data_IF_174994787876
#
_entry.id   IF_174994787876
#
_cell.length_a   1.000
_cell.length_b   1.000
_cell.length_c   1.000
_cell.angle_alpha   90.00
_cell.angle_beta   90.00
_cell.angle_gamma   90.00
#
_symmetry.space_group_name_H-M   'P 1'
#
loop_
_entity.id
_entity.type
_entity.pdbx_description
1 polymer ?
#
# COMPACT_ATOMS: atom_id res chain seq x y z
N UNK A 1 40.78 7.90 -31.37
CA UNK A 1 39.59 7.81 -30.91
C UNK A 1 38.62 8.25 -31.92
N UNK A 2 38.04 6.79 -32.53
CA UNK A 2 36.99 6.79 -33.60
C UNK A 2 35.82 7.88 -32.85
N UNK A 3 35.18 8.95 -33.54
CA UNK A 3 34.15 9.82 -33.60
C UNK A 3 32.84 8.78 -34.14
N UNK A 4 32.53 7.82 -33.64
CA UNK A 4 30.86 7.59 -34.08
C UNK A 4 29.70 8.34 -34.07
N UNK A 5 29.69 8.76 -35.34
CA UNK A 5 28.34 9.98 -35.52
C UNK A 5 26.97 8.98 -35.21
N UNK A 6 26.94 10.00 -33.38
CA UNK A 6 25.14 9.49 -32.94
C UNK A 6 24.33 9.92 -33.62
N UNK A 7 23.40 9.07 -34.06
CA UNK A 7 22.08 8.73 -34.77
C UNK A 7 21.46 10.18 -34.39
N UNK A 8 20.70 10.41 -35.13
CA UNK A 8 20.03 12.02 -35.15
C UNK A 8 19.34 10.94 -34.46
N UNK A 9 19.16 12.21 -32.58
CA UNK A 9 18.06 11.87 -31.94
C UNK A 9 16.64 12.25 -32.52
N UNK A 10 15.71 11.02 -32.20
CA UNK A 10 14.51 10.54 -32.53
C UNK A 10 13.83 12.10 -31.66
N UNK A 11 13.08 12.70 -32.14
CA UNK A 11 11.66 13.39 -31.96
C UNK A 11 10.05 12.88 -31.30
N UNK A 12 9.49 13.50 -30.84
CA UNK A 12 8.00 12.57 -30.70
C UNK A 12 7.25 12.64 -32.07
N UNK A 13 6.62 11.84 -31.80
CA UNK A 13 5.47 11.97 -33.35
C UNK A 13 5.03 12.98 -33.27
N UNK A 14 4.82 13.67 -34.69
CA UNK A 14 3.98 14.98 -35.05
C UNK A 14 2.60 14.54 -35.97
N UNK A 15 1.50 15.20 -35.98
CA UNK A 15 0.41 14.97 -36.98
C UNK A 15 0.71 14.52 -38.33
N UNK A 16 1.30 14.98 -38.90
CA UNK A 16 2.38 15.04 -40.15
C UNK A 16 2.66 13.27 -40.77
N UNK A 17 3.66 13.07 -39.47
CA UNK A 17 3.71 11.54 -39.69
C UNK A 17 3.38 10.56 -39.12
N UNK A 18 2.08 11.10 -38.72
CA UNK A 18 0.23 10.15 -38.93
C UNK A 18 -0.60 10.10 -40.39
N UNK A 19 -0.09 10.45 -41.37
CA UNK A 19 -1.04 11.12 -42.68
C UNK A 19 -0.58 8.98 -43.59
N UNK A 20 -1.61 9.46 -44.34
CA UNK A 20 -1.37 8.44 -45.72
C UNK A 20 -0.08 8.34 -46.29
N UNK A 21 0.47 7.49 -46.75
CA UNK A 21 1.36 7.02 -47.24
C UNK A 21 2.75 7.38 -46.72
N UNK A 22 2.57 7.15 -44.59
CA UNK A 22 3.44 7.40 -44.27
C UNK A 22 3.38 5.89 -43.60
N UNK A 23 4.77 4.95 -42.60
CA UNK A 23 5.46 4.15 -42.00
C UNK A 23 4.02 3.71 -41.18
N UNK A 24 3.31 5.36 -40.61
CA UNK A 24 2.63 5.11 -39.47
C UNK A 24 1.01 5.51 -39.99
N UNK A 25 0.73 5.05 -41.31
CA UNK A 25 -0.70 5.57 -41.67
C UNK A 25 -1.57 4.57 -40.83
N UNK A 26 -2.29 5.75 -40.54
CA UNK A 26 -4.01 5.24 -39.11
C UNK A 26 -4.56 5.44 -40.19
N UNK A 27 -6.38 4.53 -40.36
CA UNK A 27 -7.47 4.57 -40.86
C UNK A 27 -8.37 5.83 -39.22
N UNK A 28 -9.08 6.67 -40.08
CA UNK A 28 -10.00 7.33 -39.15
C UNK A 28 -8.81 8.91 -38.51
N UNK A 29 -9.84 9.46 -37.77
CA UNK A 29 -9.44 11.40 -37.26
C UNK A 29 -7.92 10.57 -35.98
N UNK A 30 -7.26 11.00 -36.61
CA UNK A 30 -6.08 11.06 -35.75
C UNK A 30 -6.30 12.90 -34.71
N UNK A 31 -5.70 11.97 -33.48
CA UNK A 31 -5.55 13.17 -32.24
C UNK A 31 -4.52 13.48 -31.48
N UNK A 32 -4.06 14.66 -31.09
CA UNK A 32 -2.84 15.12 -30.82
C UNK A 32 -2.32 13.82 -29.18
N UNK A 33 -3.30 13.89 -28.65
CA UNK A 33 -3.43 13.06 -27.47
C UNK A 33 -3.33 11.51 -27.73
N UNK A 34 -3.05 11.10 -29.06
CA UNK A 34 -2.72 9.60 -29.96
C UNK A 34 -1.11 9.22 -29.47
N UNK A 35 -0.71 10.67 -29.79
CA UNK A 35 0.68 10.68 -30.20
C UNK A 35 1.47 10.72 -28.65
N UNK A 36 1.16 11.07 -27.36
CA UNK A 36 1.42 11.19 -26.45
C UNK A 36 1.39 9.57 -25.49
N UNK A 37 0.50 9.12 -26.05
CA UNK A 37 0.37 7.30 -25.36
C UNK A 37 1.21 6.32 -26.09
N UNK A 38 2.17 5.56 -25.72
CA UNK A 38 3.09 4.97 -25.56
C UNK A 38 2.18 3.42 -26.59
N UNK A 39 1.35 3.28 -25.73
CA UNK A 39 0.28 1.78 -26.33
C UNK A 39 -0.22 2.08 -27.40
N UNK A 40 -0.73 3.30 -27.93
CA UNK A 40 -1.07 3.29 -29.35
C UNK A 40 -0.10 3.63 -30.22
N UNK A 41 1.13 4.29 -29.65
CA UNK A 41 1.98 4.36 -31.04
C UNK A 41 2.54 3.07 -31.56
N UNK A 42 1.94 2.95 -32.99
CA UNK A 42 2.92 1.73 -33.86
C UNK A 42 4.36 2.02 -33.82
N UNK A 43 4.99 0.52 -33.48
CA UNK A 43 6.47 0.56 -33.78
C UNK A 43 7.14 0.57 -35.12
N UNK A 44 8.03 1.42 -34.98
CA UNK A 44 8.45 0.78 -36.24
C UNK A 44 9.91 0.18 -36.88
N UNK A 45 9.82 -0.34 -37.75
CA UNK A 45 10.58 -1.58 -37.90
C UNK A 45 11.49 -0.74 -37.93
N UNK A 46 13.39 -2.14 -37.27
CA UNK A 46 14.66 -1.47 -37.56
C UNK A 46 14.83 -0.32 -36.56
N UNK A 47 13.94 0.47 -35.45
CA UNK A 47 13.97 1.38 -34.99
C UNK A 47 13.74 1.20 -33.50
N UNK A 48 14.18 1.83 -32.29
CA UNK A 48 13.92 2.08 -31.10
C UNK A 48 12.29 2.56 -30.81
N UNK A 49 11.67 2.05 -30.35
CA UNK A 49 10.44 2.85 -29.98
C UNK A 49 10.62 4.13 -29.77
N UNK A 50 9.40 4.73 -30.01
CA UNK A 50 9.32 6.56 -29.92
C UNK A 50 9.09 7.16 -28.29
N UNK A 51 10.08 7.91 -27.84
CA UNK A 51 9.45 8.48 -26.60
C UNK A 51 8.02 9.55 -26.72
N UNK A 52 7.00 9.26 -25.85
CA UNK A 52 5.69 9.95 -26.00
C UNK A 52 5.56 11.54 -25.25
N UNK A 53 7.51 11.72 -24.39
CA UNK A 53 7.09 12.71 -23.72
C UNK A 53 8.15 13.76 -24.59
N UNK A 54 7.83 14.99 -23.72
CA UNK A 54 8.77 16.00 -24.44
C UNK A 54 9.86 16.27 -23.71
N UNK A 55 11.27 15.22 -24.34
CA UNK A 55 12.27 15.91 -23.77
C UNK A 55 12.69 17.02 -23.75
N UNK A 56 13.61 17.32 -23.03
CA UNK A 56 14.81 18.51 -23.02
C UNK A 56 15.19 18.59 -24.41
N UNK A 57 15.43 20.00 -24.90
CA UNK A 57 16.15 20.01 -26.11
C UNK A 57 17.37 19.36 -26.52
N UNK A 58 18.13 19.43 -27.68
CA UNK A 58 19.19 18.85 -28.06
C UNK A 58 19.88 19.06 -27.20
N UNK A 59 20.43 20.14 -27.06
CA UNK A 59 21.81 20.93 -25.97
C UNK A 59 21.37 20.29 -24.54
N UNK A 60 20.43 19.74 -24.08
CA UNK A 60 20.48 19.25 -23.06
C UNK A 60 21.03 17.83 -22.48
N UNK A 61 21.86 17.86 -21.86
CA UNK A 61 22.60 16.99 -21.44
C UNK A 61 21.92 15.75 -20.60
N UNK A 62 21.53 14.99 -21.11
CA UNK A 62 21.02 13.88 -19.37
C UNK A 62 22.22 13.17 -18.69
N UNK A 63 21.92 12.95 -17.46
CA UNK A 63 22.94 11.66 -16.62
C UNK A 63 23.66 13.33 -15.37
N UNK A 64 23.87 12.87 -14.39
CA UNK A 64 24.15 13.03 -13.17
C UNK A 64 25.45 13.96 -13.30
N UNK A 65 25.88 15.42 -14.07
CA UNK A 65 26.88 15.85 -13.88
C UNK A 65 27.75 16.08 -12.44
N UNK A 66 28.35 15.30 -11.70
CA UNK A 66 28.80 15.98 -10.95
C UNK A 66 30.16 17.00 -10.95
N UNK A 67 29.44 18.30 -10.84
CA UNK A 67 30.60 19.49 -10.76
C UNK A 67 31.23 19.48 -9.68
N UNK A 68 32.47 18.70 -10.18
CA UNK A 68 33.91 18.45 -8.81
C UNK A 68 34.11 19.92 -8.58
N UNK A 69 33.88 20.58 -7.24
CA UNK A 69 33.87 21.77 -6.46
C UNK A 69 35.39 21.24 -5.43
N UNK A 70 36.45 20.65 -5.68
CA UNK A 70 37.02 19.60 -5.16
C UNK A 70 38.26 20.61 -4.83
N UNK A 71 38.27 21.90 -5.30
CA UNK A 71 39.54 22.99 -5.59
C UNK A 71 41.00 22.34 -6.16
N UNK A 72 40.96 20.90 -6.83
CA UNK A 72 41.97 20.36 -6.74
C UNK A 72 43.17 20.00 -5.67
N UNK A 73 44.10 19.75 -5.74
CA UNK A 73 45.50 19.14 -4.97
C UNK A 73 45.60 20.03 -4.04
N UNK A 74 45.45 21.57 -4.17
CA UNK A 74 46.21 23.02 -3.62
C UNK A 74 45.04 22.99 -2.37
N UNK A 75 43.81 22.78 -2.45
CA UNK A 75 42.15 22.86 -1.85
C UNK A 75 42.85 21.81 -0.66
N UNK A 76 42.96 20.32 -1.33
CA UNK A 76 42.98 19.19 -0.39
C UNK A 76 43.99 19.12 0.62
N UNK A 77 45.61 20.07 0.19
CA UNK A 77 46.82 19.82 1.56
C UNK A 77 46.52 21.07 1.87
N UNK A 78 46.07 22.71 1.38
CA UNK A 78 46.44 23.55 2.28
C UNK A 78 44.76 23.78 3.66
N UNK A 79 43.61 23.26 3.28
CA UNK A 79 42.47 23.29 4.49
C UNK A 79 42.00 21.99 5.14
N UNK A 80 42.63 21.94 6.19
CA UNK A 80 42.02 20.90 7.15
C UNK A 80 41.15 21.55 7.97
N UNK A 81 40.14 21.23 6.77
CA UNK A 81 38.18 21.75 7.03
C UNK A 81 38.10 20.16 8.16
N UNK A 82 37.88 21.05 9.61
CA UNK A 82 37.38 20.18 10.43
C UNK A 82 35.51 19.97 9.86
N UNK A 83 35.57 18.15 9.48
CA UNK A 83 34.24 18.33 8.97
C UNK A 83 32.89 18.81 10.24
N UNK A 84 32.29 19.61 10.07
CA UNK A 84 31.33 20.77 10.80
C UNK A 84 30.14 19.42 10.21
N UNK A 85 29.75 18.58 11.70
CA UNK A 85 28.31 18.07 11.28
C UNK A 85 27.40 18.64 11.15
N UNK A 86 26.90 18.41 9.97
CA UNK A 86 25.58 19.03 9.52
C UNK A 86 24.89 18.73 10.10
N UNK A 87 23.57 19.92 10.89
CA UNK A 87 23.00 19.59 11.76
C UNK A 87 22.12 18.64 10.44
N UNK A 88 21.99 17.21 11.34
CA UNK A 88 20.94 16.32 10.54
C UNK A 88 19.84 16.80 11.19
N UNK A 89 18.90 17.43 9.90
CA UNK A 89 17.54 18.19 10.49
C UNK A 89 16.81 16.77 10.30
N UNK A 90 16.28 16.16 11.64
CA UNK A 90 15.63 15.18 11.61
C UNK A 90 13.97 15.49 11.28
N UNK A 91 13.24 15.55 10.50
CA UNK A 91 12.35 16.12 9.80
C UNK A 91 10.85 14.49 11.02
N UNK A 92 10.32 15.24 11.96
CA UNK A 92 9.81 13.73 12.64
C UNK A 92 8.67 14.42 12.16
N UNK A 93 8.08 12.75 11.97
CA UNK A 93 6.44 12.10 11.18
C UNK A 93 5.44 12.87 12.09
N UNK A 94 4.64 12.85 11.00
CA UNK A 94 3.08 14.03 11.44
C UNK A 94 2.42 12.75 12.59
N UNK A 95 1.67 13.24 13.43
CA UNK A 95 1.16 12.79 14.08
C UNK A 95 -0.54 12.64 14.14
N UNK A 96 -1.08 11.90 13.01
CA UNK A 96 -2.03 11.75 12.11
C UNK A 96 -3.42 11.40 13.33
N UNK A 97 -2.97 10.90 14.68
CA UNK A 97 -3.74 10.74 15.94
C UNK A 97 -4.18 11.54 16.22
N UNK A 98 -3.09 12.10 16.87
CA UNK A 98 -3.72 13.75 17.63
C UNK A 98 -4.04 14.68 16.61
N UNK A 99 -3.61 14.84 15.74
CA UNK A 99 -4.08 15.96 14.61
C UNK A 99 -5.82 15.88 14.53
N UNK A 100 -6.52 14.65 14.13
CA UNK A 100 -7.39 13.72 13.99
C UNK A 100 -8.66 14.03 15.20
N UNK A 101 -7.84 13.80 16.34
CA UNK A 101 -8.78 14.22 17.69
C UNK A 101 -8.95 15.55 17.27
N UNK A 102 -7.95 16.29 17.59
CA UNK A 102 -7.96 18.17 17.50
C UNK A 102 -9.10 18.72 16.53
N UNK A 103 -8.99 18.16 15.06
CA UNK A 103 -9.30 18.19 13.89
C UNK A 103 -11.63 18.07 14.43
N UNK A 104 -11.60 17.25 15.05
CA UNK A 104 -12.86 16.45 15.78
C UNK A 104 -13.26 17.25 16.84
N UNK A 105 -12.20 17.78 17.57
CA UNK A 105 -12.67 18.73 18.79
C UNK A 105 -13.34 20.19 18.35
N UNK A 106 -11.93 20.84 16.93
CA UNK A 106 -12.71 22.00 16.47
C UNK A 106 -13.92 22.23 15.57
N UNK A 107 -14.49 20.75 15.28
CA UNK A 107 -15.83 20.80 14.57
C UNK A 107 -15.50 20.60 12.67
N UNK A 108 -14.18 19.75 12.34
CA UNK A 108 -13.74 19.77 11.27
C UNK A 108 -14.79 18.02 11.30
N UNK A 109 -15.67 18.40 10.04
CA UNK A 109 -16.93 17.27 9.87
C UNK A 109 -16.36 16.31 8.32
N UNK A 110 -16.06 17.64 7.59
CA UNK A 110 -15.80 17.13 6.31
C UNK A 110 -14.02 16.79 5.72
N UNK A 111 -14.09 15.99 4.66
CA UNK A 111 -12.23 15.52 4.24
C UNK A 111 -11.71 16.82 3.92
N UNK A 112 -12.23 17.78 3.55
CA UNK A 112 -11.62 19.04 2.70
C UNK A 112 -11.34 20.06 4.14
N UNK A 113 -12.12 20.29 5.31
CA UNK A 113 -11.84 20.57 6.35
C UNK A 113 -10.36 20.16 6.91
N UNK A 114 -10.56 18.77 7.13
CA UNK A 114 -9.32 17.93 8.10
C UNK A 114 -8.28 18.34 6.98
N UNK A 115 -7.89 18.74 5.46
CA UNK A 115 -7.11 18.78 4.53
C UNK A 115 -6.56 19.99 5.00
N UNK A 116 -7.72 20.86 5.25
CA UNK A 116 -6.97 22.52 5.16
C UNK A 116 -6.76 22.37 6.78
N UNK A 117 -7.29 21.95 7.62
CA UNK A 117 -6.86 21.97 9.32
C UNK A 117 -5.43 21.10 9.51
N UNK A 118 -5.07 19.75 8.77
CA UNK A 118 -3.51 19.45 8.82
C UNK A 118 -2.35 19.94 7.85
N UNK A 119 -3.30 21.54 7.44
CA UNK A 119 -1.92 22.45 6.37
C UNK A 119 -2.04 23.21 7.92
N UNK A 120 -2.66 23.73 8.51
CA UNK A 120 -2.68 24.42 9.34
C UNK A 120 -1.59 24.29 10.78
N UNK A 121 -2.19 23.18 11.39
CA UNK A 121 -1.69 22.52 12.40
C UNK A 121 -0.81 21.39 12.18
N UNK A 122 0.27 21.93 12.40
CA UNK A 122 1.58 20.59 11.63
C UNK A 122 1.80 20.19 13.43
N UNK A 123 1.36 18.77 13.20
CA UNK A 123 1.41 18.60 14.81
C UNK A 123 2.49 17.23 14.66
N UNK A 124 3.86 17.86 15.01
CA UNK A 124 4.80 16.18 15.14
C UNK A 124 4.93 15.31 15.99
N UNK A 125 5.36 13.77 16.15
CA UNK A 125 5.43 12.62 16.59
C UNK A 125 6.91 13.39 17.67
N UNK A 126 6.55 13.05 19.02
CA UNK A 126 7.75 13.47 19.55
C UNK A 126 8.44 12.67 19.31
N UNK A 127 9.94 13.02 19.65
CA UNK A 127 11.27 12.28 19.72
C UNK A 127 11.61 11.40 20.82
N UNK A 128 10.57 10.36 20.89
CA UNK A 128 10.44 9.36 21.86
C UNK A 128 11.66 8.35 22.01
N UNK A 129 12.14 8.30 21.23
CA UNK A 129 13.55 7.65 20.46
C UNK A 129 14.67 7.77 20.85
N UNK A 130 14.72 9.14 21.21
CA UNK A 130 16.56 9.84 21.89
C UNK A 130 16.28 9.90 23.36
N UNK A 131 16.84 8.65 23.71
CA UNK A 131 17.34 8.30 24.89
C UNK A 131 18.64 9.52 24.97
N UNK A 132 18.40 10.56 25.00
CA UNK A 132 20.15 11.40 24.83
C UNK A 132 20.73 10.70 25.85
N UNK A 133 21.27 9.57 25.04
CA UNK A 133 22.88 9.15 25.27
C UNK A 133 24.13 9.78 25.05
N UNK A 134 23.85 10.96 25.13
CA UNK A 134 25.01 11.32 25.94
C UNK A 134 25.52 11.06 27.71
N UNK A 135 25.66 9.82 26.93
CA UNK A 135 26.04 8.80 28.71
C UNK A 135 27.86 9.39 28.31
N UNK A 136 28.27 10.30 29.44
CA UNK A 136 30.04 10.52 29.70
C UNK A 136 30.42 9.27 29.44
N UNK A 137 30.52 8.73 28.80
CA UNK A 137 31.76 7.72 28.52
C UNK A 137 33.02 8.25 29.89
N UNK A 138 32.88 7.07 31.05
CA UNK A 138 33.95 7.68 32.01
C UNK A 138 35.61 7.30 31.75
N UNK A 139 36.54 8.40 31.98
CA UNK A 139 37.48 7.87 31.42
C UNK A 139 38.20 6.41 31.67
N UNK A 140 38.81 5.87 30.52
CA UNK A 140 38.90 4.50 31.33
C UNK A 140 38.16 3.57 30.53
N UNK A 141 37.09 3.62 29.98
CA UNK A 141 35.91 2.64 29.16
C UNK A 141 37.24 2.31 27.79
N UNK A 142 37.30 1.30 27.47
CA UNK A 142 37.86 0.51 26.49
C UNK A 142 37.03 0.33 25.39
N UNK A 143 37.02 0.75 24.08
CA UNK A 143 36.04 1.19 23.09
C UNK A 143 36.83 -0.34 22.99
N UNK A 144 35.85 -1.18 22.08
CA UNK A 144 35.70 -2.76 21.20
C UNK A 144 34.95 -3.54 21.82
N UNK A 145 34.35 -4.56 20.79
CA UNK A 145 33.90 -5.82 21.26
C UNK A 145 34.59 -6.98 22.02
N UNK A 146 34.77 -7.56 23.44
CA UNK A 146 35.63 -7.92 23.78
C UNK A 146 35.82 -9.31 23.10
N UNK A 147 36.85 -10.13 23.09
CA UNK A 147 37.08 -11.53 22.12
C UNK A 147 36.12 -12.35 22.72
N UNK A 148 35.28 -12.56 21.72
CA UNK A 148 34.01 -14.18 22.02
C UNK A 148 34.98 -15.02 22.65
N UNK A 149 34.76 -15.14 23.89
CA UNK A 149 34.67 -16.34 24.61
C UNK A 149 34.30 -17.71 23.82
N UNK A 150 35.47 -18.56 23.60
CA UNK A 150 35.34 -19.97 23.13
C UNK A 150 34.28 -20.34 23.14
N UNK A 151 33.22 -21.11 22.47
CA UNK A 151 31.76 -21.43 22.69
C UNK A 151 32.33 -22.67 23.71
N UNK A 152 31.73 -22.76 25.40
CA UNK A 152 32.50 -23.70 26.05
C UNK A 152 31.92 -25.31 25.63
N UNK A 153 33.37 -26.22 25.32
CA UNK A 153 33.18 -27.20 24.94
C UNK A 153 31.98 -28.33 25.81
N UNK A 154 32.31 -28.02 26.65
CA UNK A 154 31.23 -28.82 27.64
C UNK A 154 29.41 -28.91 27.12
N UNK A 155 29.12 -27.39 27.28
CA UNK A 155 27.76 -27.43 26.71
C UNK A 155 27.17 -27.63 25.19
N UNK A 156 28.32 -28.13 24.67
CA UNK A 156 28.21 -28.68 23.31
C UNK A 156 28.32 -30.20 23.30
N UNK A 157 29.20 -30.97 24.08
CA UNK A 157 29.11 -32.26 24.66
C UNK A 157 27.60 -32.34 25.21
N UNK A 158 26.88 -32.01 26.34
CA UNK A 158 25.77 -31.66 26.40
C UNK A 158 24.51 -31.33 25.67
N UNK A 159 24.75 -30.91 24.75
CA UNK A 159 23.68 -30.31 23.94
C UNK A 159 23.00 -29.14 24.23
N UNK A 160 23.26 -28.27 25.02
CA UNK A 160 22.79 -27.41 25.53
C UNK A 160 22.12 -26.39 24.26
N UNK A 161 22.89 -25.85 23.24
CA UNK A 161 22.46 -25.20 22.72
C UNK A 161 21.18 -25.58 21.73
N UNK A 162 20.99 -27.03 21.31
CA UNK A 162 19.88 -27.95 21.17
C UNK A 162 18.41 -27.72 22.18
N UNK A 163 18.75 -27.97 23.59
CA UNK A 163 17.73 -27.54 24.27
C UNK A 163 17.37 -26.07 24.00
N UNK A 164 18.32 -25.05 24.77
CA UNK A 164 18.10 -23.79 24.59
C UNK A 164 17.41 -23.30 23.12
N UNK A 165 17.32 -23.95 21.92
CA UNK A 165 17.00 -23.68 20.37
C UNK A 165 15.40 -24.53 20.77
N UNK A 166 15.32 -25.55 21.39
CA UNK A 166 13.90 -25.80 21.40
C UNK A 166 12.56 -25.38 22.44
N UNK A 167 13.43 -24.83 23.43
CA UNK A 167 12.75 -23.81 24.29
C UNK A 167 12.44 -22.77 23.67
N UNK A 168 13.36 -21.77 22.67
CA UNK A 168 13.39 -20.54 21.94
C UNK A 168 11.78 -21.34 21.27
N UNK A 169 12.12 -22.21 20.54
CA UNK A 169 10.69 -22.81 19.38
C UNK A 169 9.35 -22.53 19.95
N UNK A 170 9.29 -23.42 21.08
CA UNK A 170 8.33 -23.94 21.91
C UNK A 170 7.81 -21.99 22.68
N UNK A 171 8.60 -21.23 22.89
CA UNK A 171 8.12 -19.66 23.34
C UNK A 171 8.00 -19.15 22.07
N UNK A 172 8.50 -19.53 20.78
CA UNK A 172 7.69 -18.61 19.29
C UNK A 172 6.10 -19.43 19.01
N UNK A 173 5.95 -20.48 19.17
CA UNK A 173 4.97 -21.49 19.09
C UNK A 173 3.77 -20.80 19.90
N UNK A 174 3.86 -20.24 21.03
CA UNK A 174 3.32 -20.27 21.95
C UNK A 174 3.15 -18.74 21.95
N UNK A 175 3.97 -17.60 21.71
CA UNK A 175 3.38 -16.04 21.05
C UNK A 175 2.87 -16.21 19.94
N UNK A 176 3.08 -17.44 18.94
CA UNK A 176 2.20 -17.19 17.59
C UNK A 176 0.49 -17.72 17.90
N UNK A 177 0.84 -18.85 18.53
CA UNK A 177 -0.16 -19.21 19.11
C UNK A 177 -1.73 -18.17 19.89
N UNK A 178 -0.89 -17.45 20.88
CA UNK A 178 -1.56 -16.06 21.68
C UNK A 178 -1.93 -15.22 20.14
N UNK A 179 -0.92 -15.20 18.99
CA UNK A 179 -1.21 -13.82 18.11
C UNK A 179 -2.23 -14.45 17.34
N UNK A 180 -2.27 -15.62 17.26
CA UNK A 180 -3.55 -16.30 16.19
C UNK A 180 -5.04 -16.35 17.30
N UNK A 181 -5.13 -16.43 18.57
CA UNK A 181 -6.12 -16.36 19.42
C UNK A 181 -6.52 -15.02 19.20
N UNK A 182 -5.58 -14.04 19.23
CA UNK A 182 -6.24 -12.37 19.42
C UNK A 182 -7.11 -12.08 18.13
N UNK A 183 -6.47 -12.33 17.00
CA UNK A 183 -6.97 -12.37 15.56
C UNK A 183 -8.04 -13.56 15.36
N UNK A 184 -8.75 -14.54 16.03
CA UNK A 184 -9.82 -15.18 16.10
C UNK A 184 -11.23 -14.78 16.16
N UNK A 185 -11.48 -13.49 16.63
CA UNK A 185 -12.31 -12.72 16.45
C UNK A 185 -12.58 -11.97 15.38
N UNK A 186 -12.44 -12.74 14.03
CA UNK A 186 -12.87 -12.21 12.61
C UNK A 186 -14.61 -12.23 13.19
N UNK A 187 -14.74 -11.00 13.47
CA UNK A 187 -16.39 -10.96 13.50
C UNK A 187 -16.77 -10.75 12.06
N UNK A 188 -17.70 -11.91 12.55
CA UNK A 188 -18.37 -12.54 11.10
C UNK A 188 -19.54 -11.20 10.50
N UNK A 189 -19.34 -11.80 8.92
CA UNK A 189 -20.04 -10.74 8.28
C UNK A 189 -21.68 -11.28 9.20
N UNK A 190 -22.64 -10.05 8.52
CA UNK A 190 -23.73 -10.33 8.32
C UNK A 190 -24.32 -11.71 7.86
N UNK A 191 -24.07 -12.30 6.61
CA UNK A 191 -24.29 -13.06 6.10
C UNK A 191 -23.70 -14.84 7.23
N UNK A 192 -23.08 -14.73 7.54
CA UNK A 192 -22.31 -15.96 8.57
C UNK A 192 -23.10 -15.80 10.02
N UNK A 193 -23.72 -14.77 10.43
CA UNK A 193 -24.29 -14.84 11.69
C UNK A 193 -25.85 -15.05 11.09
N UNK A 194 -26.25 -14.91 9.98
CA UNK A 194 -27.65 -15.29 9.41
C UNK A 194 -27.76 -17.20 9.05
N UNK A 195 -26.16 -17.41 9.04
CA UNK A 195 -26.62 -18.97 8.91
C UNK A 195 -26.62 -19.72 10.14
N UNK A 196 -25.84 -19.20 11.32
CA UNK A 196 -25.61 -19.81 12.43
C UNK A 196 -26.74 -19.66 13.37
N UNK A 197 -27.81 -18.48 12.74
CA UNK A 197 -29.45 -17.93 13.39
C UNK A 197 -30.07 -17.13 12.04
N UNK A 198 -30.93 -18.77 12.01
CA UNK A 198 -31.55 -18.39 10.82
C UNK A 198 -32.57 -17.59 11.46
N UNK A 199 -33.35 -16.29 10.35
CA UNK A 199 -34.67 -15.98 11.02
C UNK A 199 -35.24 -16.38 11.14
N UNK A 200 -36.58 -16.23 12.10
CA UNK A 200 -37.49 -16.97 12.45
C UNK A 200 -38.38 -17.04 10.92
N UNK A 201 -39.69 -17.95 10.46
CA UNK A 201 -40.08 -18.25 9.20
C UNK A 201 -41.02 -16.74 9.54
N UNK A 202 -40.98 -15.77 8.49
CA UNK A 202 -42.13 -14.49 8.64
C UNK A 202 -43.32 -15.71 7.95
N UNK A 203 -44.40 -15.92 8.84
CA UNK A 203 -45.76 -16.37 7.97
C UNK A 203 -45.65 -15.06 7.12
N UNK A 204 -45.51 -15.74 5.50
CA UNK A 204 -45.83 -14.65 4.41
C UNK A 204 -47.03 -15.07 4.34
N UNK A 205 -47.57 -13.63 5.16
CA UNK A 205 -49.67 -12.75 4.47
C UNK A 205 -49.07 -12.68 2.97
N UNK A 206 -49.70 -13.50 2.19
CA UNK A 206 -49.67 -13.30 0.68
C UNK A 206 -50.77 -12.22 0.64
N UNK A 207 -50.45 -10.84 -0.16
CA UNK A 207 -51.66 -9.66 0.14
C UNK A 207 -53.24 -9.86 -0.56
N UNK A 208 -54.03 -10.36 0.15
CA UNK A 208 -55.38 -10.50 -0.34
C UNK A 208 -55.80 -9.15 0.03
N UNK A 209 -56.94 -8.67 -0.86
CA UNK A 209 -57.84 -7.30 -0.71
C UNK A 209 -59.15 -8.23 0.37
N UNK A 210 -59.43 -7.24 1.37
CA UNK A 210 -59.94 -7.57 2.53
C UNK A 210 -61.12 -7.77 2.51
N UNK A 211 -61.91 -7.60 1.37
CA UNK A 211 -63.78 -8.12 0.74
C UNK A 211 -63.61 -9.55 0.51
N UNK A 212 -62.29 -10.44 0.27
CA UNK A 212 -62.31 -11.89 0.21
C UNK A 212 -61.80 -12.44 1.00
N UNK A 213 -61.52 -11.76 2.79
CA UNK A 213 -61.36 -12.23 3.94
C UNK A 213 -62.50 -13.38 4.23
N UNK A 214 -63.61 -12.88 3.91
CA UNK A 214 -65.54 -13.48 3.99
C UNK A 214 -65.73 -14.43 3.43
N UNK A 215 -65.22 -14.49 2.07
CA UNK A 215 -65.79 -15.51 1.23
C UNK A 215 -65.50 -16.42 1.08
N UNK A 216 -66.21 -17.49 1.29
CA UNK A 216 -66.22 -19.11 1.07
C UNK A 216 -65.23 -19.59 -0.32
N UNK A 217 -64.61 -20.29 -0.33
CA UNK A 217 -64.18 -20.99 -1.90
C UNK A 217 -65.34 -21.25 -2.23
N UNK A 218 -65.67 -20.21 -4.03
CA UNK A 218 -67.05 -21.29 -4.24
C UNK A 218 -66.64 -22.84 -5.00
N UNK A 219 -65.32 -22.81 -5.20
CA UNK A 219 -64.86 -23.96 -5.98
C UNK A 219 -64.69 -25.10 -5.20
N UNK A 220 -65.52 -26.30 -5.19
CA UNK A 220 -64.86 -27.57 -4.31
C UNK A 220 -64.22 -28.24 -5.34
N UNK A 221 -62.88 -28.01 -5.33
CA UNK A 221 -61.98 -28.93 -6.57
C UNK A 221 -61.71 -30.32 -5.91
N UNK A 222 -61.95 -30.49 -4.56
CA UNK A 222 -61.56 -31.47 -3.65
C UNK A 222 -63.06 -32.84 -3.93
N UNK A 223 -62.45 -33.70 -4.38
CA UNK A 223 -63.53 -35.11 -4.13
C UNK A 223 -64.19 -35.10 -2.97
N UNK A 224 -63.30 -35.22 -1.78
CA UNK A 224 -63.89 -35.54 -0.70
C UNK A 224 -63.18 -34.49 0.51
N UNK A 225 -64.05 -33.89 1.63
CA UNK A 225 -63.91 -33.24 2.50
C UNK A 225 -62.29 -33.87 3.45
N UNK A 226 -62.61 -34.99 3.67
CA UNK A 226 -61.02 -35.60 3.99
C UNK A 226 -59.98 -35.16 3.08
N UNK A 227 -60.19 -35.06 2.00
CA UNK A 227 -58.44 -35.15 0.99
C UNK A 227 -58.50 -33.51 1.05
N UNK A 228 -59.83 -32.79 1.26
CA UNK A 228 -59.36 -31.11 1.28
C UNK A 228 -58.23 -30.83 3.05
N UNK A 229 -58.54 -31.34 3.94
CA UNK A 229 -57.96 -31.43 5.27
C UNK A 229 -56.56 -31.83 5.00
N UNK A 230 -56.33 -32.74 4.44
CA UNK A 230 -55.00 -33.66 4.23
C UNK A 230 -54.36 -32.73 3.61
N UNK A 231 -54.69 -32.10 2.36
CA UNK A 231 -54.24 -30.96 1.02
C UNK A 231 -53.34 -29.42 2.46
N UNK A 232 -54.44 -29.02 2.71
CA UNK A 232 -54.00 -27.79 3.87
C UNK A 232 -53.40 -28.05 4.78
N UNK A 233 -52.72 -29.44 5.31
CA UNK A 233 -52.17 -29.88 6.48
C UNK A 233 -50.92 -30.10 6.20
N UNK A 234 -50.76 -30.30 4.66
CA UNK A 234 -49.33 -30.43 4.01
C UNK A 234 -48.37 -29.40 3.50
N UNK A 235 -49.36 -28.25 3.60
CA UNK A 235 -48.60 -26.82 3.40
C UNK A 235 -47.95 -26.25 4.56
N UNK A 236 -48.42 -26.37 5.86
CA UNK A 236 -47.12 -25.69 6.51
C UNK A 236 -46.12 -26.81 7.46
#
# INVERSE_FOLDING_TARGET
MAGGRAGSRRRPMTLAEAGPGTENERLGVVRLSMLRNPLILKPEVGKPMRNCYSLPGPDFTYGMYLHKRDGGVPEAIGHWDAVKAKPHIRVMPRDFVTMGRMAVDEGCTTAREFALYYKFKDIRCKDEGILRYGCKIPPGTTFGRPARPSTPFFDLMQHRYKELWMESQRARTVVQHMVKKKISDVRGNRTTFLRTHPLPVKEESFWHLQRFEKAEPHLRTFPDPDSRKKALSASH
#
